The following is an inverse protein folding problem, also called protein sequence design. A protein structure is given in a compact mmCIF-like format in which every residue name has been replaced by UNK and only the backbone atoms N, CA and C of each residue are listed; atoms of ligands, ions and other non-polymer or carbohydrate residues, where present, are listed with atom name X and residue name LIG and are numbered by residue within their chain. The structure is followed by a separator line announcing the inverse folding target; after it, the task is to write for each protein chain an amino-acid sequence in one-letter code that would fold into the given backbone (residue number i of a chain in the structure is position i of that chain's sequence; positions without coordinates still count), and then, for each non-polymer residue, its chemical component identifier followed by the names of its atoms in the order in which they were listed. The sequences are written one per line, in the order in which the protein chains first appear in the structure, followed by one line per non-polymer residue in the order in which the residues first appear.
data_IF_496724394418
#
_entry.id   IF_496724394418
#
_cell.length_a   1.000
_cell.length_b   1.000
_cell.length_c   1.000
_cell.angle_alpha   90.00
_cell.angle_beta   90.00
_cell.angle_gamma   90.00
#
_symmetry.space_group_name_H-M   'P 1'
#
loop_
_entity.id
_entity.type
_entity.pdbx_description
1 polymer ?
#
# COMPACT_ATOMS: atom_id res chain seq x y z
N UNK A 1 -5.55 3.99 11.49
CA UNK A 1 -6.63 3.92 11.10
C UNK A 1 -7.85 5.09 10.25
N UNK A 2 -8.69 5.06 9.36
CA UNK A 2 -9.03 6.23 8.68
C UNK A 2 -9.35 7.26 9.82
N UNK A 3 -10.02 7.32 11.25
CA UNK A 3 -10.07 8.04 12.48
C UNK A 3 -8.46 8.91 12.61
N UNK A 4 -7.28 8.08 12.31
CA UNK A 4 -6.45 8.70 12.45
C UNK A 4 -6.25 9.52 11.83
N UNK A 5 -6.22 9.37 10.24
CA UNK A 5 -6.09 9.86 9.28
C UNK A 5 -6.96 11.17 9.32
N UNK A 6 -8.37 11.04 9.80
CA UNK A 6 -8.57 12.03 9.61
C UNK A 6 -8.45 13.55 10.64
N UNK A 7 -8.20 12.65 11.74
CA UNK A 7 -7.62 13.47 12.97
C UNK A 7 -6.21 14.11 12.82
N UNK A 8 -5.37 13.20 11.42
CA UNK A 8 -4.19 14.04 11.74
C UNK A 8 -4.36 15.13 10.50
N UNK A 9 -5.30 14.62 9.30
CA UNK A 9 -5.55 15.79 8.39
C UNK A 9 -6.06 17.24 8.97
N UNK A 10 -7.10 16.94 9.68
CA UNK A 10 -7.25 18.02 10.88
C UNK A 10 -6.30 18.96 11.58
N UNK A 11 -5.43 18.16 11.84
CA UNK A 11 -4.27 18.79 12.30
C UNK A 11 -2.91 19.45 11.42
N UNK A 12 -3.06 19.44 10.08
CA UNK A 12 -3.00 20.08 8.84
C UNK A 12 -1.73 18.95 8.33
N UNK A 13 -1.46 18.29 8.63
CA UNK A 13 -0.79 16.84 7.93
C UNK A 13 -1.43 16.62 6.37
N UNK A 14 -0.62 16.55 5.43
CA UNK A 14 -1.39 16.70 3.81
C UNK A 14 -0.30 15.01 3.59
N UNK A 15 0.68 14.82 3.83
CA UNK A 15 0.88 13.60 3.21
C UNK A 15 0.71 12.09 4.56
N UNK A 16 -0.10 11.22 4.14
CA UNK A 16 -1.10 10.42 5.08
C UNK A 16 -0.94 9.18 4.34
N UNK A 17 -0.23 8.23 4.55
CA UNK A 17 -0.42 6.64 4.06
C UNK A 17 -1.19 5.75 5.15
N UNK A 18 -2.63 5.28 4.37
CA UNK A 18 -3.56 4.51 5.53
C UNK A 18 -2.77 3.31 5.02
N UNK A 19 -1.81 2.72 5.83
CA UNK A 19 -1.41 1.44 5.91
C UNK A 19 -1.88 0.36 6.36
N UNK A 20 -3.28 0.37 5.32
CA UNK A 20 -3.62 -1.16 5.75
C UNK A 20 -4.58 -1.10 4.60
N UNK A 21 -4.92 -2.40 4.49
CA UNK A 21 -5.88 -3.25 3.25
C UNK A 21 -6.94 -1.84 3.17
N UNK A 22 -7.32 -2.12 1.57
CA UNK A 22 -8.51 -1.04 1.40
C UNK A 22 -10.01 -1.33 2.22
N UNK A 23 -10.40 -0.38 2.81
CA UNK A 23 -11.85 -0.72 3.15
C UNK A 23 -12.72 -0.40 2.17
N UNK A 24 -13.37 -1.61 1.80
CA UNK A 24 -14.54 -1.58 0.28
C UNK A 24 -15.83 -0.98 1.31
N UNK A 25 -16.21 -1.13 2.24
CA UNK A 25 -17.25 -0.68 3.12
C UNK A 25 -17.04 0.59 3.70
N UNK A 26 -16.09 1.68 3.43
CA UNK A 26 -15.93 2.92 3.94
C UNK A 26 -15.14 3.68 2.88
N UNK A 27 -15.32 2.83 1.40
CA UNK A 27 -14.43 3.99 0.13
C UNK A 27 -15.13 5.42 0.37
N UNK A 28 -16.15 5.61 1.10
CA UNK A 28 -16.91 7.22 0.17
C UNK A 28 -15.51 8.34 1.91
N UNK A 29 -14.86 7.58 2.74
CA UNK A 29 -14.15 7.95 3.99
C UNK A 29 -12.98 8.37 3.24
N UNK A 30 -12.60 7.33 2.68
CA UNK A 30 -10.98 7.52 1.82
C UNK A 30 -11.13 8.42 0.74
N UNK A 31 -12.36 8.34 0.14
CA UNK A 31 -12.48 9.36 -1.61
C UNK A 31 -12.28 11.04 -0.73
N UNK A 32 -13.46 11.36 0.50
CA UNK A 32 -13.15 12.19 1.22
C UNK A 32 -11.46 12.91 1.52
N UNK A 33 -10.94 11.93 2.41
CA UNK A 33 -9.55 12.05 2.74
C UNK A 33 -8.77 12.76 1.25
N UNK A 34 -8.73 12.11 0.28
CA UNK A 34 -8.26 12.10 -1.21
C UNK A 34 -8.14 13.22 -1.93
N UNK A 35 -9.74 13.56 -1.69
CA UNK A 35 -10.06 14.83 -1.98
C UNK A 35 -9.46 16.62 -1.30
N UNK A 36 -9.51 16.14 -0.36
CA UNK A 36 -8.96 17.42 0.55
C UNK A 36 -7.76 17.04 0.47
N UNK A 37 -6.85 16.09 1.30
CA UNK A 37 -5.62 15.76 1.44
C UNK A 37 -4.41 16.26 0.10
N UNK A 38 -3.67 16.52 -0.11
CA UNK A 38 -2.35 16.45 -0.95
C UNK A 38 -2.24 15.73 -1.66
N UNK A 39 -1.99 14.27 -0.28
CA UNK A 39 -1.44 13.38 -0.75
C UNK A 39 -1.71 11.85 0.33
N UNK A 40 -3.14 11.61 -0.33
CA UNK A 40 -3.44 10.45 0.62
C UNK A 40 -3.28 9.36 0.03
N UNK A 41 -2.31 8.30 0.88
CA UNK A 41 -2.12 7.09 0.05
C UNK A 41 -2.55 6.01 0.52
N UNK A 42 -3.16 4.76 -0.23
CA UNK A 42 -3.71 3.43 -0.02
C UNK A 42 -2.28 2.37 0.21
N UNK A 43 -2.89 1.30 0.47
CA UNK A 43 -2.09 -0.12 0.30
C UNK A 43 -2.80 -1.28 -0.40
N UNK A 44 -2.63 -1.83 -1.35
CA UNK A 44 -3.34 -2.81 -2.22
C UNK A 44 -2.29 -4.23 -2.19
N UNK A 45 -3.35 -4.91 -2.34
CA UNK A 45 -2.46 -6.27 -2.38
C UNK A 45 -3.51 -7.24 -2.98
N UNK A 46 -5.00 -7.27 -4.17
CA UNK A 46 -4.96 -7.63 -5.05
C UNK A 46 -6.03 -7.02 -6.10
N UNK A 47 -6.10 -7.46 -7.02
CA UNK A 47 -6.79 -6.72 -8.42
C UNK A 47 -8.31 -6.09 -7.84
N UNK A 48 -9.56 -6.78 -7.44
CA UNK A 48 -10.30 -6.08 -6.67
C UNK A 48 -10.11 -5.27 -5.91
N UNK A 49 -8.88 -4.67 -5.64
CA UNK A 49 -8.88 -4.11 -4.89
C UNK A 49 -8.90 -2.74 -5.93
N UNK A 50 -7.83 -2.93 -6.45
CA UNK A 50 -7.55 -2.09 -8.01
C UNK A 50 -9.18 -1.59 -8.65
N UNK A 51 -9.72 -2.59 -8.72
CA UNK A 51 -11.16 -2.68 -9.59
C UNK A 51 -11.85 -1.67 -8.76
N UNK A 52 -11.79 -1.92 -7.10
CA UNK A 52 -12.92 -0.97 -6.04
C UNK A 52 -12.43 0.54 -6.89
N UNK A 53 -11.09 0.83 -6.89
CA UNK A 53 -10.44 2.02 -7.05
C UNK A 53 -11.00 3.11 -8.49
N UNK A 54 -10.92 2.44 -9.08
CA UNK A 54 -10.95 2.85 -10.67
C UNK A 54 -12.64 3.14 -10.46
N UNK A 55 -13.80 2.24 -9.91
CA UNK A 55 -15.15 2.39 -9.92
C UNK A 55 -15.09 3.50 -9.28
N UNK A 56 -14.69 4.53 -7.88
CA UNK A 56 -14.44 5.71 -7.29
C UNK A 56 -13.73 6.54 -7.95
N UNK A 57 -13.91 6.93 -9.37
CA UNK A 57 -12.23 7.85 -9.25
C UNK A 57 -12.52 9.48 -9.04
N UNK A 58 -11.28 9.58 -8.44
CA UNK A 58 -11.25 11.27 -8.32
C UNK A 58 -11.35 12.41 -8.97
N UNK A 59 -11.91 13.23 -8.54
CA UNK A 59 -11.70 14.88 -9.53
C UNK A 59 -10.51 14.94 -10.61
N UNK A 60 -11.14 15.50 -11.47
CA UNK A 60 -9.89 15.59 -12.75
C UNK A 60 -8.62 16.64 -11.88
N UNK A 61 -7.33 16.08 -12.85
CA UNK A 61 -5.82 16.21 -12.26
C UNK A 61 -5.68 15.47 -10.47
N UNK A 62 -6.30 14.80 -9.65
CA UNK A 62 -6.26 13.63 -8.83
C UNK A 62 -6.41 12.08 -8.99
N UNK A 63 -5.36 11.48 -8.84
CA UNK A 63 -5.13 10.06 -9.01
C UNK A 63 -5.08 9.41 -7.58
N UNK A 64 -5.35 8.35 -7.32
CA UNK A 64 -4.98 7.09 -6.58
C UNK A 64 -3.86 6.66 -6.15
N UNK A 65 -3.20 7.52 -4.86
CA UNK A 65 -2.09 6.96 -4.52
C UNK A 65 -1.76 5.60 -4.07
N UNK A 66 -1.33 4.82 -4.91
CA UNK A 66 -1.20 3.12 -4.42
C UNK A 66 0.02 2.65 -3.78
N UNK A 67 0.12 2.29 -2.68
CA UNK A 67 1.09 1.60 -3.10
C UNK A 67 0.98 -0.60 -2.65
N UNK A 68 1.62 -1.29 -3.57
CA UNK A 68 1.74 -2.53 -3.83
C UNK A 68 1.99 -3.12 -2.15
N UNK A 69 1.33 -3.41 -1.69
CA UNK A 69 1.98 -4.37 -0.03
C UNK A 69 2.13 -5.65 -0.35
N UNK A 70 3.53 -5.68 -0.09
CA UNK A 70 3.99 -6.93 0.19
C UNK A 70 4.36 -7.84 1.34
N UNK A 71 3.91 -9.02 1.32
CA UNK A 71 4.16 -10.25 2.07
C UNK A 71 5.76 -10.60 2.16
N UNK A 72 7.00 -10.31 3.28
CA UNK A 72 8.21 -10.76 2.82
C UNK A 72 8.50 -11.57 3.89
N UNK A 73 7.29 -12.56 4.36
CA UNK A 73 7.23 -13.45 5.33
C UNK A 73 7.02 -13.41 6.54
N UNK A 74 6.10 -11.91 6.62
CA UNK A 74 4.89 -11.52 7.93
C UNK A 74 4.01 -12.47 7.82
N UNK A 75 3.24 -12.79 6.89
CA UNK A 75 2.15 -13.68 6.99
C UNK A 75 0.64 -13.31 7.54
N UNK A 76 0.66 -12.09 6.90
CA UNK A 76 -0.69 -11.61 7.27
C UNK A 76 -1.41 -10.74 6.01
N UNK A 77 -0.34 -9.72 5.38
CA UNK A 77 -1.44 -9.29 4.31
C UNK A 77 -0.23 -8.80 3.18
N UNK A 78 -0.59 -8.35 1.93
CA UNK A 78 0.71 -8.80 0.85
C UNK A 78 0.31 -9.86 0.08
N UNK A 79 0.99 -9.21 -1.34
CA UNK A 79 1.48 -10.74 -2.04
C UNK A 79 2.81 -11.12 -2.10
N UNK A 80 3.16 -12.10 -1.95
CA UNK A 80 4.76 -12.83 -1.83
C UNK A 80 5.45 -12.25 -3.55
N UNK A 81 6.73 -11.58 -3.38
CA UNK A 81 6.81 -11.07 -3.75
C UNK A 81 7.78 -11.94 -4.75
N UNK A 82 7.55 -13.49 -4.92
CA UNK A 82 8.07 -14.06 -5.73
C UNK A 82 6.80 -15.07 -6.29
N UNK A 83 5.95 -14.54 -5.91
CA UNK A 83 4.46 -14.78 -6.60
C UNK A 83 4.35 -14.15 -7.70
N UNK A 84 4.44 -14.32 -8.87
CA UNK A 84 3.97 -14.02 -10.35
C UNK A 84 2.97 -13.23 -10.95
N UNK A 85 2.22 -13.20 -10.00
CA UNK A 85 0.51 -12.00 -9.80
C UNK A 85 0.90 -11.03 -8.94
N UNK A 86 2.10 -10.76 -8.62
CA UNK A 86 2.55 -9.58 -7.75
C UNK A 86 2.97 -8.34 -8.59
N UNK A 87 4.24 -9.19 -9.96
CA UNK A 87 4.27 -7.96 -10.77
C UNK A 87 3.25 -8.19 -11.72
N UNK A 88 2.54 -9.08 -11.80
CA UNK A 88 1.30 -8.58 -12.66
C UNK A 88 0.55 -7.61 -12.07
N UNK A 89 0.06 -7.36 -10.99
CA UNK A 89 -0.60 -6.16 -10.26
C UNK A 89 -0.07 -5.18 -9.79
N UNK A 90 1.35 -5.38 -10.14
CA UNK A 90 2.01 -4.06 -9.92
C UNK A 90 2.16 -3.27 -11.11
N UNK A 91 2.14 -4.00 -12.50
CA UNK A 91 2.23 -3.87 -13.52
C UNK A 91 0.57 -2.87 -14.05
N UNK A 92 -0.54 -3.90 -13.17
CA UNK A 92 -1.57 -3.34 -13.30
C UNK A 92 -2.13 -2.18 -13.08
N UNK A 93 -1.46 -1.40 -11.77
CA UNK A 93 -1.87 -0.52 -10.80
C UNK A 93 -1.20 0.56 -11.78
N UNK A 94 -0.08 0.25 -12.61
CA UNK A 94 0.79 1.12 -12.98
C UNK A 94 0.17 1.55 -14.42
N UNK A 95 -0.40 0.77 -15.09
CA UNK A 95 -0.91 0.95 -16.57
C UNK A 95 -2.30 0.73 -16.43
N UNK A 96 -3.08 0.30 -16.00
CA UNK A 96 -4.26 0.09 -16.50
C UNK A 96 -5.44 1.12 -15.86
N UNK A 97 -5.12 2.35 -15.55
CA UNK A 97 -5.49 3.01 -15.28
C UNK A 97 -5.21 4.53 -14.86
N UNK A 98 -4.01 4.65 -15.94
CA UNK A 98 -2.85 5.65 -15.17
C UNK A 98 -3.40 7.21 -14.90
N UNK A 99 -4.22 7.45 -15.50
CA UNK A 99 -4.98 8.75 -15.14
C UNK A 99 -5.96 8.94 -14.03
N UNK A 100 -6.23 7.72 -13.51
CA UNK A 100 -7.28 7.26 -11.97
C UNK A 100 -6.20 7.00 -10.88
N UNK A 101 -5.18 6.19 -11.11
CA UNK A 101 -4.46 5.30 -10.24
C UNK A 101 -3.11 6.02 -10.69
N UNK A 102 -1.89 6.39 -9.59
CA UNK A 102 -0.76 6.27 -9.67
C UNK A 102 -0.14 4.78 -8.55
N UNK A 103 0.83 4.23 -9.21
CA UNK A 103 1.44 3.25 -8.34
C UNK A 103 3.12 4.21 -7.54
N UNK A 104 2.83 4.59 -6.16
CA UNK A 104 3.54 5.29 -5.82
C UNK A 104 5.03 4.48 -5.35
N UNK A 105 4.78 2.77 -4.74
CA UNK A 105 5.82 2.30 -4.73
C UNK A 105 5.53 0.70 -3.93
N UNK A 106 6.11 -0.05 -3.83
CA UNK A 106 6.05 -1.03 -2.69
C UNK A 106 6.34 -0.79 -1.56
N UNK A 107 5.36 -1.54 -0.08
CA UNK A 107 5.32 -1.46 0.75
C UNK A 107 5.53 -2.84 1.65
N UNK A 108 6.27 -2.96 2.62
CA UNK A 108 6.76 -4.37 3.29
C UNK A 108 6.97 -3.86 5.07
N UNK A 109 6.17 -4.74 5.55
CA UNK A 109 6.47 -4.75 7.01
C UNK A 109 6.35 -5.90 7.58
N UNK A 110 7.82 -5.99 8.43
CA UNK A 110 8.51 -7.29 9.13
C UNK A 110 7.97 -7.01 10.52
N UNK A 111 7.01 -7.68 10.71
CA UNK A 111 5.72 -7.73 12.19
C UNK A 111 6.36 -9.23 12.58
N UNK A 112 6.99 -10.05 11.98
CA UNK A 112 7.41 -11.58 12.21
C UNK A 112 8.46 -11.24 13.30
N UNK A 113 9.61 -10.14 13.06
CA UNK A 113 10.65 -9.47 14.07
C UNK A 113 10.00 -9.55 15.81
N UNK A 114 8.56 -9.13 15.74
CA UNK A 114 7.82 -9.60 17.13
C UNK A 114 8.29 -11.16 17.63
N UNK A 115 8.64 -12.04 17.15
CA UNK A 115 9.24 -13.73 17.44
C UNK A 115 10.24 -13.47 17.96
N UNK A 116 11.32 -12.93 17.30
CA UNK A 116 12.54 -12.75 17.87
C UNK A 116 13.02 -13.07 19.15
N UNK A 117 13.88 -13.67 19.40
CA UNK A 117 14.72 -13.13 20.80
C UNK A 117 15.81 -12.71 21.08
N UNK A 118 16.36 -12.30 20.03
CA UNK A 118 17.66 -11.95 19.81
C UNK A 118 17.75 -10.29 18.92
N UNK A 119 18.78 -9.81 18.74
CA UNK A 119 18.78 -8.53 17.87
C UNK A 119 19.14 -9.31 16.78
N UNK A 120 20.66 -10.28 16.98
CA UNK A 120 20.86 -11.30 14.94
C UNK A 120 19.84 -11.21 14.60
N UNK A 121 18.66 -12.38 15.39
CA UNK A 121 17.44 -12.76 14.83
C UNK A 121 16.66 -11.42 14.27
N UNK A 122 16.03 -10.42 14.55
CA UNK A 122 15.36 -9.16 14.06
C UNK A 122 16.39 -8.53 13.23
N UNK A 123 17.68 -8.31 13.15
CA UNK A 123 18.53 -8.12 11.86
C UNK A 123 18.46 -8.81 10.82
N UNK A 124 18.41 -10.25 10.93
CA UNK A 124 18.16 -11.20 10.01
C UNK A 124 16.99 -11.09 9.17
N UNK A 125 15.63 -11.08 10.01
CA UNK A 125 14.50 -10.76 8.78
C UNK A 125 14.75 -9.49 8.67
N UNK A 126 15.19 -8.27 8.87
CA UNK A 126 15.20 -6.83 8.75
C UNK A 126 15.98 -7.03 6.99
N UNK A 127 17.38 -7.70 7.06
CA UNK A 127 18.38 -7.97 5.91
C UNK A 127 17.12 -8.66 4.75
N UNK A 128 16.43 -9.70 4.93
CA UNK A 128 16.29 -10.80 4.49
C UNK A 128 14.51 -10.01 3.56
N UNK A 129 13.55 -9.05 4.71
CA UNK A 129 12.57 -8.05 3.96
C UNK A 129 13.61 -7.57 2.88
N UNK A 130 14.66 -6.51 3.41
CA UNK A 130 14.83 -5.48 2.41
C UNK A 130 15.36 -6.72 0.88
N UNK A 131 15.93 -7.50 1.32
CA UNK A 131 16.46 -8.20 0.45
C UNK A 131 15.45 -8.35 -0.93
N UNK A 132 14.57 -9.49 -0.37
CA UNK A 132 13.29 -9.55 -0.87
C UNK A 132 12.35 -8.70 -1.49
N UNK A 133 12.53 -7.09 -1.34
CA UNK A 133 11.78 -5.61 -1.77
C UNK A 133 12.70 -5.59 -2.89
N UNK A 134 14.23 -5.16 -2.47
CA UNK A 134 14.52 -4.90 -4.08
C UNK A 134 14.75 -5.82 -4.83
N UNK A 135 14.93 -7.05 -5.15
CA UNK A 135 15.18 -7.83 -5.84
C UNK A 135 13.50 -7.88 -6.70
N UNK A 136 12.34 -8.04 -5.99
CA UNK A 136 10.85 -7.65 -6.64
C UNK A 136 11.38 -6.35 -7.21
N UNK A 137 11.70 -5.53 -7.04
CA UNK A 137 11.41 -3.73 -7.77
C UNK A 137 12.83 -3.71 -8.91
N UNK A 138 13.42 -4.53 -8.87
CA UNK A 138 14.89 -4.63 -9.53
C UNK A 138 15.01 -5.76 -10.71
N UNK A 139 14.06 -6.66 -10.30
CA UNK A 139 13.48 -7.80 -12.28
C UNK A 139 12.76 -7.22 -12.79
#
# INVERSE_FOLDING_TARGET
TLAEARFFAAGGFQDILYAYPLPVGRMQDCLSLAQQLQNFQVLLDTPEGLAVLCRHPLPAGKRWHVWLKLDCGNGRAGVRPTDPKAMSLALAIAQEAPQEVALVGVYAHCGNTYGCQDVPAVEGIARATTMAVIDFVTE
#
